data_IF_475016864533
#
_entry.id   IF_475016864533
#
_cell.length_a   1.000
_cell.length_b   1.000
_cell.length_c   1.000
_cell.angle_alpha   90.00
_cell.angle_beta   90.00
_cell.angle_gamma   90.00
#
_symmetry.space_group_name_H-M   'P 1'
#
loop_
_entity.id
_entity.type
_entity.pdbx_description
1 polymer ?
#
# COMPACT_ATOMS: atom_id res chain seq x y z
N UNK A 1 -2.63 35.81 27.45
CA UNK A 1 -3.80 34.85 26.73
C UNK A 1 -2.80 34.72 25.26
N UNK A 2 -2.91 35.82 24.38
CA UNK A 2 -2.81 35.70 23.10
C UNK A 2 -1.72 34.42 22.57
N UNK A 3 -0.51 34.51 23.55
CA UNK A 3 0.65 33.23 23.05
C UNK A 3 -0.15 31.81 23.25
N UNK A 4 -0.63 31.93 24.43
CA UNK A 4 -1.69 30.81 24.95
C UNK A 4 -2.76 30.16 23.56
N UNK A 5 -3.21 30.89 23.35
CA UNK A 5 -4.17 30.68 21.77
C UNK A 5 -2.98 29.95 20.54
N UNK A 6 -1.97 30.76 20.56
CA UNK A 6 -1.12 30.48 19.35
C UNK A 6 -0.07 29.26 19.62
N UNK A 7 -0.28 28.63 20.75
CA UNK A 7 0.10 27.19 21.05
C UNK A 7 -0.89 26.42 21.28
N UNK A 8 -2.01 26.45 21.36
CA UNK A 8 -2.89 25.80 20.83
C UNK A 8 -3.48 25.49 19.52
N UNK A 9 -3.27 26.47 18.80
CA UNK A 9 -3.86 26.28 16.99
C UNK A 9 -2.51 25.45 16.74
N UNK A 10 -1.15 25.34 17.39
CA UNK A 10 -0.14 24.94 16.49
C UNK A 10 -0.24 23.39 16.44
N UNK A 11 -0.58 22.71 18.00
CA UNK A 11 -1.24 21.51 18.38
C UNK A 11 -2.25 21.03 17.75
N UNK A 12 -3.29 21.79 17.23
CA UNK A 12 -4.44 21.39 16.70
C UNK A 12 -4.16 20.92 15.21
N UNK A 13 -3.61 21.78 14.28
CA UNK A 13 -2.50 21.83 13.33
C UNK A 13 -1.65 20.78 13.12
N UNK A 14 -0.73 20.70 13.84
CA UNK A 14 -0.40 19.41 13.83
C UNK A 14 -1.08 17.69 13.44
N UNK A 15 -1.52 17.91 14.78
CA UNK A 15 -2.66 16.51 14.94
C UNK A 15 -3.30 16.09 13.95
N UNK A 16 -3.55 17.47 12.47
CA UNK A 16 -4.30 16.99 11.20
C UNK A 16 -3.48 15.71 10.51
N UNK A 17 -2.16 16.14 10.81
CA UNK A 17 -1.12 15.56 9.44
C UNK A 17 -0.88 14.06 9.79
N UNK A 18 -1.58 13.40 10.77
CA UNK A 18 -1.24 12.06 11.06
C UNK A 18 -2.46 10.90 10.13
N UNK A 19 -3.23 11.26 9.43
CA UNK A 19 -4.11 10.50 9.10
C UNK A 19 -3.78 10.60 7.42
N UNK A 20 -2.77 10.69 7.09
CA UNK A 20 -1.97 10.38 5.86
C UNK A 20 -1.90 8.28 5.62
N UNK A 21 -2.69 7.76 5.85
CA UNK A 21 -2.20 6.20 6.47
C UNK A 21 -2.73 5.71 4.67
N UNK A 22 -1.56 4.71 4.35
CA UNK A 22 -1.76 4.38 2.83
C UNK A 22 -2.31 2.87 3.15
N UNK A 23 -3.83 2.72 2.95
CA UNK A 23 -4.36 1.69 3.35
C UNK A 23 -3.76 0.51 2.15
N UNK A 24 -2.86 -0.08 1.95
CA UNK A 24 -2.67 -0.91 0.90
C UNK A 24 -3.54 -2.47 1.45
N UNK A 25 -4.95 -2.41 0.96
CA UNK A 25 -5.46 -3.30 0.69
C UNK A 25 -5.03 -4.67 0.54
N UNK A 26 -3.72 -5.36 1.35
CA UNK A 26 -3.40 -6.84 1.34
C UNK A 26 -4.57 -7.22 1.89
N UNK A 27 -5.63 -7.62 0.82
CA UNK A 27 -6.45 -8.81 1.18
C UNK A 27 -6.03 -9.96 0.83
N UNK A 28 -5.34 -10.33 2.32
CA UNK A 28 -4.83 -11.55 2.26
C UNK A 28 -5.90 -12.28 2.98
N UNK A 29 -6.17 -13.06 1.56
CA UNK A 29 -7.34 -13.87 1.88
C UNK A 29 -6.65 -15.46 3.09
N UNK A 30 -6.88 -15.03 4.08
CA UNK A 30 -6.64 -16.66 4.52
C UNK A 30 -7.51 -17.72 4.38
N UNK A 31 -6.66 -18.18 2.85
CA UNK A 31 -7.40 -19.58 2.35
C UNK A 31 -6.75 -20.25 1.70
N UNK A 32 -5.73 -20.73 1.37
CA UNK A 32 -4.99 -21.86 0.52
C UNK A 32 -4.54 -20.66 0.03
N UNK A 33 -2.78 -20.87 -0.32
CA UNK A 33 -1.57 -19.83 -1.26
C UNK A 33 -2.05 -20.62 -2.50
N UNK A 34 -3.07 -19.73 -2.96
CA UNK A 34 -3.09 -19.14 -4.51
C UNK A 34 -1.93 -18.65 -5.30
N UNK A 35 -1.32 -19.16 -6.20
CA UNK A 35 -0.13 -18.51 -7.06
C UNK A 35 -0.91 -17.20 -7.24
N UNK A 36 0.84 -16.46 -7.20
CA UNK A 36 0.53 -14.89 -7.15
C UNK A 36 -0.19 -14.66 -8.82
N UNK A 37 -1.12 -13.91 -8.57
CA UNK A 37 -1.24 -13.55 -10.53
C UNK A 37 0.04 -12.92 -11.28
N UNK A 38 -0.49 -13.38 -12.03
CA UNK A 38 0.87 -13.12 -13.04
C UNK A 38 1.57 -11.48 -13.18
N UNK A 39 -0.10 -10.56 -13.50
CA UNK A 39 -0.36 -9.49 -13.30
C UNK A 39 0.51 -8.35 -12.18
N UNK A 40 0.17 -9.09 -11.02
CA UNK A 40 0.85 -9.02 -9.68
C UNK A 40 2.47 -9.44 -9.32
N UNK A 41 2.74 -10.27 -9.96
CA UNK A 41 3.89 -11.20 -9.88
C UNK A 41 4.83 -10.44 -11.24
N UNK A 42 4.82 -9.66 -11.97
CA UNK A 42 5.00 -8.64 -13.06
C UNK A 42 5.49 -7.30 -12.25
N UNK A 43 4.91 -7.04 -11.49
CA UNK A 43 4.82 -5.79 -10.74
C UNK A 43 6.26 -5.54 -9.39
N UNK A 44 6.00 -7.25 -8.77
CA UNK A 44 7.06 -7.62 -7.99
C UNK A 44 8.48 -7.69 -8.79
N UNK A 45 8.54 -8.38 -9.69
CA UNK A 45 9.64 -8.57 -10.37
C UNK A 45 10.09 -8.03 -11.43
N UNK A 46 9.50 -6.71 -11.44
CA UNK A 46 9.77 -5.45 -12.17
C UNK A 46 9.69 -5.70 -13.80
N UNK A 47 9.50 -6.67 -14.36
CA UNK A 47 9.23 -7.05 -15.44
C UNK A 47 8.18 -5.95 -16.82
N UNK A 48 8.64 -6.02 -17.48
CA UNK A 48 7.97 -4.93 -18.43
C UNK A 48 6.79 -6.26 -19.57
N UNK A 49 6.44 -7.43 -19.21
CA UNK A 49 5.59 -8.15 -19.18
C UNK A 49 5.47 -9.66 -18.62
N UNK A 50 4.13 -9.76 -18.48
CA UNK A 50 3.17 -10.47 -17.60
C UNK A 50 3.55 -12.30 -18.37
N UNK A 51 4.08 -12.69 -19.18
CA UNK A 51 3.99 -13.73 -20.24
C UNK A 51 4.93 -14.78 -19.54
N UNK A 52 5.81 -14.35 -18.96
CA UNK A 52 6.92 -15.37 -18.17
C UNK A 52 6.00 -15.72 -16.81
N UNK A 53 5.17 -15.21 -15.88
CA UNK A 53 4.22 -15.60 -15.33
C UNK A 53 2.86 -16.57 -15.41
N UNK A 54 2.77 -16.27 -16.69
CA UNK A 54 1.90 -17.43 -16.99
C UNK A 54 1.22 -18.62 -17.11
N UNK A 55 0.41 -19.47 -16.87
CA UNK A 55 0.20 -21.00 -16.98
C UNK A 55 0.29 -21.74 -18.28
N UNK A 56 1.36 -22.40 -17.86
CA UNK A 56 2.39 -23.13 -19.04
C UNK A 56 3.39 -22.65 -20.18
N UNK A 57 3.69 -21.48 -19.29
CA UNK A 57 5.04 -20.89 -20.13
C UNK A 57 6.23 -21.07 -19.22
N UNK A 58 6.40 -22.03 -18.47
CA UNK A 58 7.45 -22.87 -17.94
C UNK A 58 7.00 -24.59 -18.06
N UNK A 59 7.22 -24.88 -19.12
CA UNK A 59 7.51 -26.02 -19.55
C UNK A 59 8.50 -26.91 -19.29
#
# INVERSE_FOLDING_TARGET
>A
MKSIKIYLALLAFSLSFVSCEVRTATSVRTGSSKPIPPGQAKKIYGTKSAKPFAPGQNK
#
